data_IF_419284023262
#
_entry.id   IF_419284023262
#
_cell.length_a   1.000
_cell.length_b   1.000
_cell.length_c   1.000
_cell.angle_alpha   90.00
_cell.angle_beta   90.00
_cell.angle_gamma   90.00
#
_symmetry.space_group_name_H-M   'P 1'
#
loop_
_entity.id
_entity.type
_entity.pdbx_description
1 polymer ?
#
# COMPACT_ATOMS: atom_id res chain seq x y z
N UNK A 1 -5.30 5.03 30.51
CA UNK A 1 -4.14 4.71 29.87
C UNK A 1 -4.49 3.51 28.66
N UNK A 2 -5.08 4.19 27.38
CA UNK A 2 -5.14 3.17 26.16
C UNK A 2 -4.42 1.65 26.35
N UNK A 3 -5.74 0.38 26.16
CA UNK A 3 -4.87 -0.58 25.95
C UNK A 3 -5.12 -0.55 24.39
N UNK A 4 -4.27 0.03 23.77
CA UNK A 4 -3.86 -0.81 22.48
C UNK A 4 -3.25 -1.93 22.69
N UNK A 5 -4.63 -2.84 22.32
CA UNK A 5 -4.54 -4.33 22.85
C UNK A 5 -3.44 -5.12 21.37
N UNK A 6 -2.96 -5.97 21.42
CA UNK A 6 -2.08 -6.24 20.20
C UNK A 6 -3.45 -6.57 19.11
N UNK A 7 -4.16 -7.41 19.68
CA UNK A 7 -5.65 -7.35 18.83
C UNK A 7 -6.21 -6.56 18.06
N UNK A 8 -6.20 -5.57 18.56
CA UNK A 8 -6.72 -4.42 18.20
C UNK A 8 -6.15 -4.23 16.61
N UNK A 9 -4.79 -3.89 16.95
CA UNK A 9 -3.74 -3.06 15.63
C UNK A 9 -3.79 -4.29 15.09
N UNK A 10 -3.99 -5.27 15.16
CA UNK A 10 -3.57 -6.67 14.14
C UNK A 10 -5.19 -6.60 13.71
N UNK A 11 -6.27 -6.07 13.89
CA UNK A 11 -7.42 -5.76 13.62
C UNK A 11 -7.28 -5.00 12.20
N UNK A 12 -6.56 -3.57 12.67
CA UNK A 12 -6.85 -2.52 12.19
C UNK A 12 -5.58 -2.61 10.77
N UNK A 13 -4.65 -2.87 11.42
CA UNK A 13 -3.51 -3.80 10.17
C UNK A 13 -3.71 -4.31 9.20
N UNK A 14 -4.72 -5.73 9.42
CA UNK A 14 -5.23 -6.36 8.18
C UNK A 14 -6.47 -5.39 7.68
N UNK A 15 -7.26 -4.52 8.10
CA UNK A 15 -7.62 -3.72 6.97
C UNK A 15 -7.67 -3.28 5.99
N UNK A 16 -6.53 -2.37 6.54
CA UNK A 16 -5.72 -1.58 5.44
C UNK A 16 -4.64 -2.41 4.48
N UNK A 17 -3.93 -3.26 5.01
CA UNK A 17 -3.09 -4.64 4.16
C UNK A 17 -3.31 -4.37 3.01
N UNK A 18 -4.46 -4.81 2.49
CA UNK A 18 -4.71 -5.26 1.66
C UNK A 18 -5.04 -4.43 0.13
N UNK A 19 -5.62 -3.02 0.68
CA UNK A 19 -5.52 -2.18 -0.19
C UNK A 19 -4.24 -1.29 -0.75
N UNK A 20 -3.18 -1.46 0.42
CA UNK A 20 -2.10 -1.19 0.43
C UNK A 20 -0.93 -1.91 -0.71
N UNK A 21 -1.37 -3.55 -0.31
CA UNK A 21 -0.46 -4.31 -1.59
C UNK A 21 -1.50 -3.67 -2.80
N UNK A 22 -2.50 -4.09 -2.94
CA UNK A 22 -3.29 -3.41 -3.90
C UNK A 22 -2.55 -1.80 -5.01
N UNK A 23 -2.72 -0.99 -4.30
CA UNK A 23 -1.90 0.38 -4.45
C UNK A 23 -0.44 -0.16 -4.96
N UNK A 24 0.32 -1.15 -4.77
CA UNK A 24 2.14 -1.29 -4.88
C UNK A 24 1.82 -2.21 -6.09
N UNK A 25 0.75 -2.73 -6.23
CA UNK A 25 0.96 -3.79 -7.77
C UNK A 25 0.13 -3.24 -9.09
N UNK A 26 -0.81 -2.13 -8.53
CA UNK A 26 -1.27 -1.28 -9.82
C UNK A 26 -0.46 -0.68 -10.62
N UNK A 27 0.43 -0.36 -10.24
CA UNK A 27 1.35 0.50 -11.63
C UNK A 27 1.96 -0.30 -12.38
N UNK A 28 2.60 -1.35 -11.41
CA UNK A 28 3.61 -2.75 -12.13
C UNK A 28 2.50 -3.40 -13.13
N UNK A 29 1.77 -3.83 -12.98
CA UNK A 29 0.19 -4.33 -13.84
C UNK A 29 0.02 -3.95 -14.97
N UNK A 30 -0.08 -2.28 -14.77
CA UNK A 30 -0.76 -1.52 -15.64
C UNK A 30 0.94 -1.21 -16.62
N UNK A 31 1.87 -1.29 -16.59
CA UNK A 31 2.68 -1.18 -16.77
C UNK A 31 3.04 -2.10 -18.33
N UNK A 32 3.10 -3.48 -17.66
CA UNK A 32 3.30 -4.52 -17.88
C UNK A 32 2.21 -5.22 -18.77
N UNK A 33 1.06 -4.46 -18.56
CA UNK A 33 -0.27 -4.76 -19.58
C UNK A 33 0.31 -3.80 -21.01
N UNK A 34 0.98 -2.48 -21.04
CA UNK A 34 1.46 -1.38 -21.73
C UNK A 34 2.01 -2.42 -22.83
N UNK A 35 3.16 -3.17 -21.80
CA UNK A 35 4.43 -3.52 -23.04
C UNK A 35 3.60 -4.79 -23.50
N UNK A 36 3.08 -5.54 -23.23
CA UNK A 36 2.47 -6.52 -23.59
C UNK A 36 1.52 -6.37 -24.62
N UNK A 37 0.71 -5.73 -25.11
CA UNK A 37 0.39 -4.89 -25.97
C UNK A 37 1.22 -4.14 -26.96
N UNK A 38 2.17 -3.52 -26.97
CA UNK A 38 2.88 -2.65 -27.62
C UNK A 38 3.97 -3.32 -28.19
N UNK A 39 4.02 -4.63 -28.06
CA UNK A 39 4.94 -5.80 -28.32
C UNK A 39 6.73 -5.66 -28.22
N UNK A 40 6.80 -4.68 -27.22
CA UNK A 40 8.28 -4.24 -27.09
C UNK A 40 8.59 -4.22 -25.44
N UNK A 41 10.17 -3.93 -24.86
CA UNK A 41 10.74 -4.13 -23.26
C UNK A 41 10.86 -2.56 -23.51
N UNK A 42 10.13 -1.52 -23.85
CA UNK A 42 11.29 -0.48 -23.60
C UNK A 42 10.53 0.11 -22.35
N UNK A 43 9.64 -0.28 -21.21
CA UNK A 43 9.06 -0.34 -20.12
C UNK A 43 9.40 -0.88 -19.09
N UNK A 44 10.75 -1.66 -19.11
CA UNK A 44 11.36 -2.25 -17.85
C UNK A 44 12.67 -1.53 -17.45
N UNK A 45 13.13 -0.88 -18.09
CA UNK A 45 13.62 0.46 -17.39
C UNK A 45 12.79 1.30 -16.29
N UNK A 46 12.11 1.50 -16.90
CA UNK A 46 11.03 2.40 -16.06
C UNK A 46 10.43 1.61 -14.53
N UNK A 47 9.90 0.66 -15.11
CA UNK A 47 9.73 -0.70 -13.64
C UNK A 47 10.42 -0.61 -12.69
N UNK A 48 12.55 -0.67 -13.16
CA UNK A 48 12.81 -0.47 -12.17
C UNK A 48 13.13 0.74 -10.93
N UNK A 49 12.88 2.20 -11.52
CA UNK A 49 12.33 3.10 -10.99
C UNK A 49 10.92 3.41 -10.25
N UNK A 50 10.00 2.69 -10.80
CA UNK A 50 8.41 2.56 -10.57
C UNK A 50 8.26 1.53 -9.44
N UNK A 51 8.82 0.68 -9.34
CA UNK A 51 8.72 -0.62 -8.24
C UNK A 51 9.18 0.16 -6.60
N UNK A 52 10.02 0.29 -6.69
CA UNK A 52 10.54 0.97 -5.17
C UNK A 52 9.28 2.40 -5.16
N UNK A 53 9.56 3.20 -5.99
CA UNK A 53 8.75 4.82 -5.70
C UNK A 53 7.06 4.06 -5.31
N UNK A 54 6.30 3.16 -6.19
CA UNK A 54 5.11 2.15 -5.88
C UNK A 54 5.11 1.89 -4.42
N UNK A 55 5.97 0.73 -4.06
CA UNK A 55 6.08 0.15 -2.40
C UNK A 55 6.17 1.74 -1.41
N UNK A 56 6.75 2.30 -1.70
CA UNK A 56 7.58 3.35 -0.79
C UNK A 56 5.81 4.15 -0.19
N UNK A 57 5.46 4.54 -1.53
CA UNK A 57 3.70 5.31 -1.58
C UNK A 57 3.02 4.47 -0.42
N UNK A 58 2.66 3.26 -0.90
CA UNK A 58 1.90 2.26 -0.57
C UNK A 58 2.08 2.59 0.78
N UNK A 59 3.39 1.91 1.22
CA UNK A 59 3.75 1.60 2.64
C UNK A 59 3.36 3.60 3.56
N UNK A 60 3.68 4.55 3.12
CA UNK A 60 3.18 5.74 3.62
C UNK A 60 1.66 5.64 3.73
N UNK A 61 0.88 5.34 2.55
CA UNK A 61 -0.66 5.64 2.67
C UNK A 61 -0.90 4.43 3.62
N UNK A 62 -0.43 3.04 3.62
CA UNK A 62 -1.18 2.01 4.69
C UNK A 62 -0.91 2.75 5.94
N UNK A 63 0.79 2.92 6.11
CA UNK A 63 1.42 3.87 7.96
C UNK A 63 0.31 4.94 8.16
N UNK A 64 0.06 5.85 6.85
CA UNK A 64 -1.05 6.80 8.10
C UNK A 64 -2.62 6.45 7.59
N UNK A 65 -2.83 5.38 7.07
CA UNK A 65 -4.55 4.68 7.50
C UNK A 65 -4.33 4.23 8.58
N UNK A 66 -3.64 3.55 9.03
CA UNK A 66 -3.43 2.75 10.50
C UNK A 66 -2.89 3.73 11.67
N UNK A 67 -1.93 4.33 11.66
CA UNK A 67 -2.62 5.77 12.19
C UNK A 67 -3.83 6.69 13.09
N UNK A 68 -3.93 6.90 11.57
CA UNK A 68 -5.36 7.30 11.69
C UNK A 68 -6.48 6.54 12.49
N UNK A 69 -6.71 5.72 12.24
CA UNK A 69 -7.72 4.65 12.97
C UNK A 69 -7.81 4.12 14.12
N UNK A 70 -6.18 4.16 14.43
CA UNK A 70 -5.32 3.74 15.68
C UNK A 70 -5.86 5.14 16.66
N UNK A 71 -5.57 6.12 16.45
CA UNK A 71 -5.87 7.45 16.58
C UNK A 71 -7.18 8.06 16.95
N UNK A 72 -8.26 7.46 16.25
CA UNK A 72 -9.92 7.90 16.42
C UNK A 72 -9.89 6.76 17.25
N UNK A 73 -10.02 5.40 17.37
CA UNK A 73 -10.15 4.54 18.21
C UNK A 73 -10.03 5.02 19.68
N UNK A 74 -8.80 5.71 19.96
CA UNK A 74 -8.88 6.40 21.17
C UNK A 74 -9.04 6.98 21.96
N UNK A 75 -10.17 8.27 20.96
CA UNK A 75 -10.91 9.14 21.16
C UNK A 75 -12.42 9.04 21.40
N UNK A 76 -12.65 7.87 21.10
CA UNK A 76 -14.63 7.44 21.34
C UNK A 76 -14.20 6.85 22.53
N UNK A 77 -13.49 5.99 23.68
CA UNK A 77 -13.37 5.75 24.80
C UNK A 77 -13.46 6.60 25.76
#
# INVERSE_FOLDING_TARGET
>A
MDLLTQNNIESVVKKHLGFAMFLAMVPIVFIKSIEFFSGGNQLDSLLILLMPLSIVGACGHFIQCVLIDLAVTNNTE
#
